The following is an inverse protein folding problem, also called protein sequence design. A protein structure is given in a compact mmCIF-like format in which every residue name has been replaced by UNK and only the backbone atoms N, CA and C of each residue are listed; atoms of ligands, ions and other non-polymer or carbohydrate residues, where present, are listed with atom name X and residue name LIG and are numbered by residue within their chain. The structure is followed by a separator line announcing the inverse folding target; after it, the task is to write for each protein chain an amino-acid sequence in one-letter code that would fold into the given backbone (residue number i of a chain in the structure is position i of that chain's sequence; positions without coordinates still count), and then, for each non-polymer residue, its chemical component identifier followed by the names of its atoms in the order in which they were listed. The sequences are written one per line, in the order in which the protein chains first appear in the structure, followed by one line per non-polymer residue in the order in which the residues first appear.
data_IF_460098042108
#
_entry.id   IF_460098042108
#
_cell.length_a   1.000
_cell.length_b   1.000
_cell.length_c   1.000
_cell.angle_alpha   90.00
_cell.angle_beta   90.00
_cell.angle_gamma   90.00
#
_symmetry.space_group_name_H-M   'P 1'
#
loop_
_entity.id
_entity.type
_entity.pdbx_description
1 polymer ?
#
# COMPACT_ATOMS: atom_id res chain seq x y z
N UNK A 1 0.89 0.25 -5.30
CA UNK A 1 1.60 -1.21 -4.55
C UNK A 1 2.63 -1.21 -4.49
N UNK A 2 3.42 -0.55 -4.84
CA UNK A 2 4.91 -0.38 -4.86
C UNK A 2 5.48 0.08 -3.21
N UNK A 3 6.27 -0.13 -2.84
CA UNK A 3 6.66 0.49 -1.54
C UNK A 3 8.64 0.22 -1.33
N UNK A 4 9.25 -0.05 -2.24
CA UNK A 4 10.55 0.20 -2.16
C UNK A 4 10.99 2.12 -3.00
N UNK A 5 12.11 2.10 -2.41
CA UNK A 5 12.55 3.46 -2.64
C UNK A 5 12.80 3.89 -4.38
N UNK A 6 12.83 2.56 -5.47
CA UNK A 6 12.76 2.92 -6.81
C UNK A 6 11.47 3.01 -7.30
N UNK A 7 10.36 3.08 -6.79
CA UNK A 7 9.43 3.35 -7.37
C UNK A 7 8.99 4.84 -6.70
N UNK A 8 9.32 5.22 -5.72
CA UNK A 8 9.35 6.82 -5.99
C UNK A 8 10.15 7.71 -6.78
N UNK A 9 8.79 8.10 -7.41
CA UNK A 9 9.05 8.65 -8.88
C UNK A 9 10.30 10.24 -8.47
N UNK A 10 11.02 10.02 -9.36
CA UNK A 10 11.71 11.19 -10.21
C UNK A 10 11.81 11.36 -11.30
N UNK A 11 11.85 13.29 -11.77
CA UNK A 11 11.69 13.59 -13.09
C UNK A 11 13.04 14.38 -13.07
N UNK A 12 13.28 14.24 -14.21
CA UNK A 12 15.01 15.22 -14.46
C UNK A 12 14.63 16.80 -14.47
N UNK A 13 15.51 18.14 -13.37
CA UNK A 13 14.88 18.84 -13.43
C UNK A 13 14.91 19.81 -15.70
N UNK A 14 15.94 19.79 -16.39
CA UNK A 14 15.80 20.26 -17.32
C UNK A 14 14.17 20.28 -18.12
N UNK A 15 13.83 18.79 -18.12
CA UNK A 15 12.59 18.46 -18.88
C UNK A 15 11.64 18.87 -17.47
N UNK A 16 11.50 18.94 -16.54
CA UNK A 16 10.83 19.73 -15.84
C UNK A 16 10.37 21.26 -16.25
N UNK A 17 11.40 21.92 -15.96
CA UNK A 17 11.45 22.81 -16.22
C UNK A 17 11.22 23.58 -17.57
N UNK A 18 11.15 22.88 -18.55
CA UNK A 18 11.05 23.17 -19.80
C UNK A 18 9.72 23.17 -20.16
N UNK A 19 9.34 21.83 -19.25
CA UNK A 19 7.71 21.68 -19.90
C UNK A 19 6.78 22.30 -18.65
N UNK A 20 7.39 22.41 -17.84
CA UNK A 20 6.13 23.22 -16.89
C UNK A 20 6.71 24.30 -15.90
N UNK A 21 7.41 25.36 -16.62
CA UNK A 21 8.41 26.69 -16.15
C UNK A 21 7.73 27.36 -15.05
N UNK A 22 6.22 27.05 -14.86
CA UNK A 22 5.79 28.42 -14.13
C UNK A 22 5.47 27.12 -12.29
N UNK A 23 4.76 26.19 -13.10
CA UNK A 23 4.89 24.71 -11.69
C UNK A 23 6.40 24.80 -11.15
N UNK A 24 7.79 24.25 -12.07
CA UNK A 24 8.97 24.31 -11.50
C UNK A 24 9.31 25.33 -10.68
N UNK A 25 9.07 26.89 -10.78
CA UNK A 25 9.42 28.18 -9.97
C UNK A 25 8.58 28.13 -8.59
N UNK A 26 7.21 27.40 -8.48
CA UNK A 26 6.65 27.21 -7.57
C UNK A 26 7.21 25.85 -6.33
N UNK A 27 7.99 24.95 -7.06
CA UNK A 27 8.32 23.89 -6.90
C UNK A 27 9.50 24.47 -5.91
N UNK A 28 10.58 25.20 -6.53
CA UNK A 28 12.19 25.74 -6.39
C UNK A 28 11.65 27.06 -4.62
N UNK A 29 10.42 27.37 -4.86
CA UNK A 29 10.15 28.33 -3.31
C UNK A 29 9.67 27.46 -2.45
N UNK A 30 8.81 26.43 -2.48
CA UNK A 30 8.58 25.54 -1.72
C UNK A 30 9.85 24.81 -1.06
N UNK A 31 10.62 23.84 -1.93
CA UNK A 31 12.07 23.47 -1.67
C UNK A 31 12.67 24.23 -0.64
N UNK A 32 12.95 25.65 -1.12
CA UNK A 32 13.86 26.58 -0.22
C UNK A 32 13.16 26.83 0.99
N UNK A 33 11.64 27.03 1.39
CA UNK A 33 11.42 27.03 2.32
C UNK A 33 11.53 26.05 3.31
N UNK A 34 11.29 24.42 2.96
CA UNK A 34 11.31 23.92 3.61
C UNK A 34 12.84 23.63 3.83
N UNK A 35 13.82 23.53 3.02
CA UNK A 35 15.40 23.63 3.04
C UNK A 35 15.57 24.66 4.79
N UNK A 36 14.62 25.87 4.50
CA UNK A 36 15.32 26.67 5.71
C UNK A 36 14.67 25.77 6.92
N UNK A 37 13.55 25.63 7.29
CA UNK A 37 12.83 25.34 8.09
C UNK A 37 13.50 23.61 8.68
N UNK A 38 14.03 23.07 7.63
CA UNK A 38 15.31 21.72 8.32
C UNK A 38 16.28 22.22 8.87
N UNK A 39 16.68 23.05 8.59
CA UNK A 39 18.14 23.96 8.94
C UNK A 39 17.65 24.82 10.37
N UNK A 40 16.90 25.19 10.96
CA UNK A 40 15.91 25.88 11.95
C UNK A 40 16.08 24.01 12.87
N UNK A 41 15.18 23.56 12.46
CA UNK A 41 15.40 22.32 13.51
C UNK A 41 16.27 21.33 13.48
N UNK A 42 17.40 21.16 12.77
CA UNK A 42 18.81 20.42 12.99
C UNK A 42 19.40 21.43 12.29
N UNK A 43 20.53 22.08 13.04
CA UNK A 43 21.17 23.35 12.85
C UNK A 43 22.73 22.54 12.60
N UNK A 44 23.03 23.05 11.23
CA UNK A 44 24.57 21.87 11.35
C UNK A 44 24.48 20.87 10.16
N UNK A 45 23.00 20.23 10.25
CA UNK A 45 23.06 18.79 9.70
C UNK A 45 22.36 18.94 8.29
N UNK A 46 23.87 18.93 7.48
CA UNK A 46 23.32 19.29 5.88
C UNK A 46 23.11 18.12 5.27
N UNK A 47 23.67 16.98 6.05
CA UNK A 47 23.87 15.54 5.71
C UNK A 47 21.70 15.65 5.64
N UNK A 48 21.01 15.66 6.54
CA UNK A 48 19.63 15.43 6.95
C UNK A 48 18.62 16.64 5.50
N UNK A 49 19.51 17.76 5.20
CA UNK A 49 19.19 18.66 4.13
C UNK A 49 19.40 17.91 2.70
N UNK A 50 20.06 17.23 2.44
CA UNK A 50 20.48 16.51 1.45
C UNK A 50 19.84 15.18 1.44
N UNK A 51 19.26 15.07 2.30
CA UNK A 51 18.40 13.56 2.29
C UNK A 51 16.49 14.11 2.42
N UNK A 52 16.52 15.17 2.45
CA UNK A 52 14.93 15.49 2.65
C UNK A 52 14.72 16.26 1.65
N UNK A 53 15.16 17.51 0.98
CA UNK A 53 15.29 17.92 0.50
C UNK A 53 14.87 17.78 -1.38
N UNK A 54 13.82 18.40 -2.13
CA UNK A 54 13.22 17.87 -3.35
C UNK A 54 13.98 18.19 -4.49
N UNK A 55 14.34 19.41 -4.27
CA UNK A 55 15.63 19.77 -5.71
C UNK A 55 16.79 19.19 -5.35
N UNK A 56 17.53 17.92 -6.19
CA UNK A 56 18.92 17.19 -5.63
C UNK A 56 18.77 16.94 -6.31
N UNK A 57 19.88 17.07 -6.90
CA UNK A 57 21.11 15.74 -8.11
C UNK A 57 20.60 15.90 -9.84
N UNK A 58 20.11 16.99 -10.10
CA UNK A 58 19.49 17.53 -11.39
C UNK A 58 17.92 17.18 -11.02
N UNK A 59 17.42 16.33 -10.12
CA UNK A 59 15.87 15.62 -10.36
C UNK A 59 14.94 16.55 -9.14
N UNK A 60 13.57 16.41 -9.80
CA UNK A 60 12.84 16.73 -8.71
C UNK A 60 12.16 15.37 -8.04
N UNK A 61 12.09 15.21 -6.51
CA UNK A 61 12.07 14.13 -6.30
C UNK A 61 10.41 14.10 -5.57
N UNK A 62 9.32 13.90 -6.08
CA UNK A 62 7.72 14.36 -6.52
C UNK A 62 7.05 13.46 -5.14
N UNK A 63 8.12 12.08 -4.61
CA UNK A 63 7.49 11.68 -2.96
C UNK A 63 8.04 13.29 -2.20
N UNK A 64 8.63 13.50 -2.05
CA UNK A 64 9.56 14.25 -1.25
C UNK A 64 8.49 15.59 -0.97
N UNK A 65 7.88 16.22 -2.59
CA UNK A 65 7.41 17.19 -2.75
C UNK A 65 5.65 16.93 -2.18
N UNK A 66 5.40 15.98 -2.61
CA UNK A 66 4.00 15.05 -1.76
C UNK A 66 3.82 14.92 -0.47
N UNK A 67 4.79 15.07 0.04
CA UNK A 67 5.01 14.96 1.67
C UNK A 67 4.76 16.28 2.25
N UNK A 68 5.97 17.15 1.60
CA UNK A 68 5.72 18.26 2.01
C UNK A 68 4.23 19.19 1.92
N UNK A 69 3.84 19.37 0.74
CA UNK A 69 2.76 19.88 0.15
C UNK A 69 1.25 19.11 0.75
N UNK A 70 1.53 18.28 1.12
CA UNK A 70 0.52 17.34 1.76
C UNK A 70 0.29 17.08 3.25
N UNK A 71 -1.08 17.15 3.32
CA UNK A 71 -1.37 17.32 4.74
C UNK A 71 -1.42 15.58 5.61
N UNK A 72 -1.36 14.52 4.56
CA UNK A 72 -1.21 13.10 4.87
C UNK A 72 -0.97 12.19 4.43
N UNK A 73 0.19 11.54 4.80
CA UNK A 73 1.38 10.18 4.92
C UNK A 73 0.89 9.39 5.16
N UNK A 74 0.26 8.29 4.14
CA UNK A 74 -0.30 6.74 4.51
C UNK A 74 0.65 5.95 4.26
N UNK A 75 0.42 4.97 5.04
CA UNK A 75 0.78 3.87 4.50
C UNK A 75 -0.19 2.73 4.00
N UNK A 76 -0.31 1.74 3.06
CA UNK A 76 -1.60 1.19 2.71
C UNK A 76 -1.86 -0.34 3.41
N UNK A 77 -0.77 -0.48 4.16
CA UNK A 77 -0.80 -2.16 5.55
C UNK A 77 -0.50 -1.45 6.53
N UNK A 78 -0.48 -2.09 7.74
CA UNK A 78 0.06 -1.60 8.83
C UNK A 78 1.86 -2.03 8.85
N UNK A 79 2.09 -3.15 7.96
CA UNK A 79 3.79 -3.22 7.70
C UNK A 79 4.65 -1.93 6.53
N UNK A 80 3.72 -1.85 5.88
CA UNK A 80 4.39 -0.64 4.98
C UNK A 80 3.94 0.40 5.80
N UNK A 81 3.53 0.72 6.46
CA UNK A 81 3.73 2.24 6.94
C UNK A 81 4.66 2.33 7.77
N UNK A 82 4.60 0.62 8.46
CA UNK A 82 5.96 0.77 9.63
C UNK A 82 7.12 0.80 8.86
N UNK A 83 8.00 0.50 7.22
CA UNK A 83 8.58 0.50 6.59
C UNK A 83 9.26 2.02 6.37
N UNK A 84 7.80 2.71 6.29
CA UNK A 84 7.73 3.98 5.96
C UNK A 84 8.40 4.99 6.54
N UNK A 85 8.17 4.30 8.20
CA UNK A 85 8.17 5.61 8.81
C UNK A 85 10.05 5.25 9.92
N UNK A 86 10.30 3.88 9.67
CA UNK A 86 11.57 3.37 10.58
C UNK A 86 12.33 3.22 9.34
N UNK A 87 12.20 3.40 7.84
CA UNK A 87 13.29 3.24 6.89
C UNK A 87 13.19 4.24 5.57
N UNK A 88 12.37 4.18 4.84
CA UNK A 88 11.90 4.85 3.54
C UNK A 88 12.42 6.52 3.94
N UNK A 89 11.30 6.91 4.77
CA UNK A 89 10.91 7.78 4.65
C UNK A 89 10.97 8.30 6.50
N UNK A 90 12.03 7.67 7.41
CA UNK A 90 12.45 7.97 8.58
C UNK A 90 12.52 9.82 9.26
N UNK A 91 13.07 10.33 8.25
CA UNK A 91 13.45 11.75 8.18
C UNK A 91 12.32 12.77 8.36
N UNK A 92 11.45 12.28 7.56
CA UNK A 92 10.41 12.93 7.58
C UNK A 92 9.25 12.61 8.37
N UNK A 93 9.14 11.36 8.86
CA UNK A 93 8.84 11.11 9.86
C UNK A 93 9.40 11.40 11.33
N UNK A 94 10.13 11.46 11.74
CA UNK A 94 11.29 12.44 12.56
C UNK A 94 10.76 13.78 12.34
N UNK A 95 10.38 14.29 11.79
CA UNK A 95 10.38 15.90 11.09
C UNK A 95 8.38 16.58 11.59
N UNK A 96 7.55 15.38 11.10
CA UNK A 96 6.48 15.48 10.83
C UNK A 96 5.70 14.43 11.11
N UNK A 97 5.68 13.44 12.38
CA UNK A 97 5.41 12.21 13.05
C UNK A 97 3.62 12.34 12.81
N UNK A 98 2.58 13.19 13.00
CA UNK A 98 1.67 13.69 12.80
C UNK A 98 1.12 13.57 11.60
N UNK A 99 1.72 13.68 10.21
CA UNK A 99 1.74 13.40 9.15
C UNK A 99 1.27 11.79 8.68
N UNK A 100 1.78 10.80 9.32
CA UNK A 100 1.83 9.43 9.34
C UNK A 100 0.95 8.80 9.89
N UNK A 101 0.23 8.29 8.65
CA UNK A 101 -0.92 7.07 9.33
C UNK A 101 -1.24 6.19 8.21
N UNK A 102 -1.88 5.07 8.83
CA UNK A 102 -2.01 4.09 7.96
C UNK A 102 -3.61 4.32 7.62
N UNK A 103 -3.72 3.64 6.04
CA UNK A 103 -5.06 3.30 5.57
C UNK A 103 -4.49 2.13 4.99
N UNK A 104 -5.37 1.10 5.86
CA UNK A 104 -5.03 -0.58 5.22
C UNK A 104 -5.76 -0.55 3.27
N UNK A 105 -4.91 -1.10 2.76
CA UNK A 105 -6.09 -1.09 1.58
C UNK A 105 -7.28 -2.04 1.53
N UNK A 106 -8.13 -1.95 1.32
CA UNK A 106 -9.42 -3.20 1.21
C UNK A 106 -9.29 -4.01 -0.25
N UNK A 107 -10.19 -4.77 -0.19
CA UNK A 107 -10.21 -5.79 -0.94
C UNK A 107 -12.07 -5.79 -1.14
N UNK A 108 -12.82 -6.04 -2.54
CA UNK A 108 -14.12 -6.24 -2.81
C UNK A 108 -14.21 -8.10 -2.74
N UNK A 109 -14.49 -8.72 -1.35
CA UNK A 109 -14.94 -9.61 -1.01
C UNK A 109 -15.48 -10.69 -1.76
N UNK A 110 -16.72 -9.89 -2.40
CA UNK A 110 -17.53 -10.25 -3.64
C UNK A 110 -16.32 -10.85 -5.15
N UNK A 111 -15.45 -9.71 -5.46
CA UNK A 111 -14.84 -10.07 -6.47
C UNK A 111 -13.93 -11.52 -5.96
N UNK A 112 -13.32 -10.93 -4.73
CA UNK A 112 -12.26 -12.02 -4.82
C UNK A 112 -12.32 -13.31 -4.11
N UNK A 113 -13.56 -13.49 -3.46
CA UNK A 113 -14.04 -14.63 -2.74
C UNK A 113 -15.52 -15.33 -3.77
N UNK A 114 -16.46 -14.58 -3.83
CA UNK A 114 -17.71 -15.24 -4.27
C UNK A 114 -17.55 -15.66 -5.84
N UNK A 115 -16.85 -14.72 -6.27
CA UNK A 115 -16.88 -15.24 -7.97
C UNK A 115 -15.90 -15.99 -8.56
N UNK A 116 -14.26 -15.54 -7.43
CA UNK A 116 -12.90 -16.74 -7.91
C UNK A 116 -13.81 -18.00 -7.27
N UNK A 117 -14.35 -18.30 -6.61
CA UNK A 117 -14.44 -19.62 -5.70
C UNK A 117 -15.71 -19.95 -5.37
N UNK A 118 -16.59 -20.61 -6.42
CA UNK A 118 -17.60 -20.79 -6.29
C UNK A 118 -18.30 -22.01 -5.50
N UNK A 119 -17.05 -22.80 -5.16
CA UNK A 119 -17.45 -24.14 -4.14
C UNK A 119 -16.91 -23.62 -2.60
N UNK A 120 -16.06 -22.98 -2.48
CA UNK A 120 -15.96 -21.92 -1.33
C UNK A 120 -17.47 -21.69 -0.95
N UNK A 121 -17.59 -20.62 -1.71
CA UNK A 121 -19.06 -19.95 -1.22
C UNK A 121 -20.34 -20.77 -1.36
N UNK A 122 -20.54 -21.93 -2.00
CA UNK A 122 -21.64 -22.97 -1.36
C UNK A 122 -20.91 -24.09 -0.09
N UNK A 123 -20.11 -23.82 -0.02
CA UNK A 123 -19.78 -24.12 1.43
C UNK A 123 -20.23 -23.33 2.50
N UNK A 124 -19.75 -22.20 2.31
CA UNK A 124 -20.42 -21.43 3.42
C UNK A 124 -22.01 -20.81 3.27
N UNK A 125 -22.72 -21.38 2.23
CA UNK A 125 -23.81 -21.46 2.48
C UNK A 125 -24.46 -22.29 3.09
N UNK A 126 -23.67 -23.48 2.90
CA UNK A 126 -23.87 -24.89 4.11
C UNK A 126 -23.49 -24.55 5.19
N UNK A 127 -22.52 -23.67 5.65
CA UNK A 127 -22.05 -24.04 7.07
C UNK A 127 -22.01 -22.69 7.61
N UNK A 128 -22.11 -21.71 7.11
CA UNK A 128 -21.89 -20.51 7.43
C UNK A 128 -23.57 -19.71 7.83
N UNK A 129 -23.40 -18.34 7.41
CA UNK A 129 -24.28 -17.39 7.43
C UNK A 129 -24.70 -16.62 6.02
N UNK A 130 -26.16 -17.11 5.48
CA UNK A 130 -26.31 -16.68 4.22
C UNK A 130 -26.14 -15.31 3.97
N UNK A 131 -26.40 -14.17 4.78
CA UNK A 131 -26.27 -13.18 4.60
C UNK A 131 -24.80 -12.46 4.22
N UNK A 132 -23.91 -13.18 4.45
CA UNK A 132 -22.81 -12.44 4.17
C UNK A 132 -22.29 -12.19 3.05
N UNK A 133 -23.21 -12.47 1.70
CA UNK A 133 -23.09 -11.79 0.42
C UNK A 133 -23.29 -9.73 0.52
N UNK A 134 -24.28 -9.62 1.46
CA UNK A 134 -24.67 -8.14 1.65
C UNK A 134 -23.28 -7.77 2.68
N UNK A 135 -22.88 -8.69 4.01
CA UNK A 135 -22.66 -7.79 5.00
C UNK A 135 -21.28 -8.42 5.38
N UNK A 136 -20.29 -8.49 4.93
CA UNK A 136 -19.20 -9.17 5.42
C UNK A 136 -18.59 -9.80 6.61
N UNK A 137 -19.14 -8.51 7.12
CA UNK A 137 -19.15 -9.14 9.19
C UNK A 137 -20.28 -10.39 9.47
N UNK A 138 -20.69 -10.76 9.18
CA UNK A 138 -21.16 -11.94 8.71
C UNK A 138 -20.45 -13.30 8.45
N UNK A 139 -19.63 -12.97 7.91
CA UNK A 139 -18.75 -14.46 8.14
C UNK A 139 -17.80 -14.73 9.11
N UNK A 140 -17.78 -13.70 10.05
CA UNK A 140 -17.60 -14.49 11.66
C UNK A 140 -18.13 -15.61 12.53
N UNK A 141 -19.52 -15.48 11.75
CA UNK A 141 -20.20 -16.64 12.01
C UNK A 141 -19.89 -18.20 11.27
N UNK A 142 -18.79 -18.18 10.70
CA UNK A 142 -18.08 -19.32 10.63
C UNK A 142 -17.08 -19.74 11.51
N UNK A 143 -16.77 -18.74 12.67
CA UNK A 143 -16.13 -19.10 13.57
C UNK A 143 -17.15 -20.29 14.34
N UNK A 144 -18.04 -20.20 14.53
CA UNK A 144 -18.96 -21.58 14.91
C UNK A 144 -18.54 -23.15 14.71
N UNK A 145 -18.04 -22.98 13.35
CA UNK A 145 -18.12 -24.21 12.77
C UNK A 145 -16.23 -24.66 12.92
N UNK A 146 -15.80 -24.01 13.95
CA UNK A 146 -14.15 -24.36 14.45
C UNK A 146 -14.26 -26.09 14.52
N UNK A 147 -15.01 -26.53 15.32
CA UNK A 147 -15.12 -27.90 15.82
C UNK A 147 -15.72 -28.75 15.26
N UNK A 148 -16.00 -28.42 13.98
CA UNK A 148 -17.45 -29.46 13.34
C UNK A 148 -16.76 -30.02 12.35
N UNK A 149 -16.32 -31.55 12.74
CA UNK A 149 -15.54 -32.25 11.69
C UNK A 149 -16.21 -32.24 10.62
N UNK A 150 -17.18 -32.30 10.20
CA UNK A 150 -18.22 -32.20 9.04
C UNK A 150 -17.51 -31.29 7.77
N UNK A 151 -17.82 -30.05 8.27
CA UNK A 151 -17.46 -28.73 7.89
C UNK A 151 -16.23 -28.43 7.68
N UNK A 152 -14.97 -29.14 8.10
CA UNK A 152 -13.75 -29.41 8.10
C UNK A 152 -13.20 -29.88 7.06
N UNK A 153 -13.77 -31.07 7.06
CA UNK A 153 -13.23 -32.01 5.89
C UNK A 153 -13.98 -31.34 4.94
N UNK A 154 -15.44 -31.09 4.75
CA UNK A 154 -16.07 -30.41 3.06
C UNK A 154 -14.82 -29.19 2.81
N UNK A 155 -14.36 -28.58 4.00
CA UNK A 155 -13.35 -27.39 3.29
C UNK A 155 -12.27 -28.01 2.69
N UNK A 156 -11.91 -28.83 3.45
CA UNK A 156 -10.72 -29.86 3.13
C UNK A 156 -10.64 -29.95 1.41
N UNK A 157 -11.38 -30.62 1.18
CA UNK A 157 -12.48 -31.09 -0.69
C UNK A 157 -12.69 -30.18 -1.02
N UNK A 158 -12.59 -29.18 -0.77
CA UNK A 158 -13.24 -28.10 -1.74
C UNK A 158 -11.76 -27.35 -1.83
N UNK A 159 -10.80 -27.23 -1.27
CA UNK A 159 -9.71 -26.92 -1.04
C UNK A 159 -8.78 -27.71 -2.21
N UNK A 160 -8.74 -28.99 -1.94
CA UNK A 160 -8.31 -30.08 -2.90
C UNK A 160 -8.82 -30.23 -3.97
N UNK A 161 -9.98 -30.22 -4.61
CA UNK A 161 -10.99 -29.70 -5.56
C UNK A 161 -9.89 -29.07 -6.88
N UNK A 162 -9.91 -27.60 -5.60
CA UNK A 162 -9.24 -26.38 -6.49
C UNK A 162 -8.07 -26.62 -7.02
N UNK A 163 -7.12 -27.18 -5.99
CA UNK A 163 -5.65 -27.37 -6.19
C UNK A 163 -5.56 -29.05 -7.13
N UNK A 164 -6.21 -29.36 -7.27
CA UNK A 164 -6.59 -30.68 -8.80
C UNK A 164 -6.90 -29.63 -10.15
N UNK A 165 -7.92 -28.72 -9.95
CA UNK A 165 -8.44 -28.10 -11.26
C UNK A 165 -6.99 -27.17 -11.75
N UNK A 166 -6.38 -26.68 -10.64
CA UNK A 166 -5.14 -25.46 -11.06
C UNK A 166 -3.97 -26.53 -11.83
N UNK A 167 -3.76 -27.72 -11.27
CA UNK A 167 -3.11 -28.42 -11.96
C UNK A 167 -3.33 -29.02 -13.12
N UNK A 168 -4.58 -29.40 -13.62
CA UNK A 168 -4.79 -29.89 -15.19
C UNK A 168 -4.73 -28.25 -15.89
N UNK A 169 -4.88 -27.65 -15.07
CA UNK A 169 -4.95 -26.53 -15.99
C UNK A 169 -3.51 -25.88 -16.39
N UNK A 170 -2.63 -25.91 -15.15
CA UNK A 170 -1.35 -26.00 -15.94
C UNK A 170 -0.49 -26.89 -16.76
N UNK A 171 -1.02 -27.85 -16.18
CA UNK A 171 -0.58 -29.67 -17.79
C UNK A 171 -0.83 -28.90 -18.87
N UNK A 172 -1.74 -28.64 -19.06
CA UNK A 172 -2.65 -28.03 -20.23
C UNK A 172 -1.75 -27.23 -20.53
N UNK A 173 -1.95 -25.88 -20.07
CA UNK A 173 -1.06 -24.83 -20.48
C UNK A 173 0.49 -24.68 -20.81
N UNK A 174 1.24 -25.66 -20.25
CA UNK A 174 2.60 -25.62 -19.99
C UNK A 174 2.78 -26.92 -20.92
N UNK A 175 2.35 -27.73 -21.54
CA UNK A 175 2.45 -28.83 -22.53
C UNK A 175 3.07 -29.78 -22.15
#
# INVERSE_FOLDING_TARGET
HTIMAEALEKWPIDLFSRLLPRVYQIIQEIDRRFVAKIREMYPGNEEKVAKMQILRDGQVKMAHLAIVAGYSVNGVARLHTEILKKQELRDFYEMMPQKFNNKTNGITFRRWLMHCDKKLVEWMDKYGVGEFRKDASKLEGLLAQIDNEEALNALLDVKQQNKTALKEYLEKESG
#
